data_IF_317220157681
#
_entry.id   IF_317220157681
#
_cell.length_a   1.000
_cell.length_b   1.000
_cell.length_c   1.000
_cell.angle_alpha   90.00
_cell.angle_beta   90.00
_cell.angle_gamma   90.00
#
_symmetry.space_group_name_H-M   'P 1'
#
loop_
_entity.id
_entity.type
_entity.pdbx_description
1 polymer ?
#
# COMPACT_ATOMS: atom_id res chain seq x y z
N UNK A 1 18.81 9.94 13.79
CA UNK A 1 18.20 9.99 13.07
C UNK A 1 16.86 9.78 13.20
N UNK A 2 15.81 10.78 12.72
CA UNK A 2 14.95 11.22 12.89
C UNK A 2 13.72 10.94 11.92
N UNK A 3 12.27 10.51 12.39
CA UNK A 3 11.20 10.02 11.38
C UNK A 3 10.81 11.19 11.22
N UNK A 4 10.97 11.78 9.91
CA UNK A 4 9.93 12.96 9.53
C UNK A 4 8.31 12.61 9.29
N UNK A 5 8.38 12.10 8.79
CA UNK A 5 7.42 11.52 7.64
C UNK A 5 6.66 9.97 7.79
N UNK A 6 5.49 9.71 8.16
CA UNK A 6 5.21 8.18 7.80
C UNK A 6 3.92 8.03 6.98
N UNK A 7 3.55 6.64 6.29
CA UNK A 7 2.77 6.08 6.03
C UNK A 7 2.87 4.98 5.59
N UNK A 8 1.49 4.19 5.72
CA UNK A 8 1.15 2.77 6.41
C UNK A 8 0.24 2.62 5.31
N UNK A 9 0.47 1.24 4.23
CA UNK A 9 -1.02 0.80 3.77
C UNK A 9 -0.77 -0.51 4.02
N UNK A 10 -2.41 -1.01 4.28
CA UNK A 10 -2.41 -2.50 4.67
C UNK A 10 -3.45 -3.36 3.66
N UNK A 11 -3.07 -4.06 3.98
CA UNK A 11 -4.42 -4.92 2.60
C UNK A 11 -5.50 -4.98 2.99
N UNK A 12 -6.11 -3.87 3.22
CA UNK A 12 -7.26 -3.50 3.80
C UNK A 12 -7.89 -2.25 3.03
N UNK A 13 -8.96 -1.63 2.68
CA UNK A 13 -9.34 -0.42 2.20
C UNK A 13 -9.10 0.56 3.83
N UNK A 14 -7.87 0.96 4.10
CA UNK A 14 -7.82 1.89 5.25
C UNK A 14 -7.28 2.81 5.04
N UNK A 15 -6.81 3.00 3.44
CA UNK A 15 -5.88 3.89 3.02
C UNK A 15 -6.58 5.44 2.25
N UNK A 16 -6.38 6.30 2.64
CA UNK A 16 -6.63 7.52 1.87
C UNK A 16 -7.88 7.77 2.84
N UNK A 17 -8.06 7.77 3.93
CA UNK A 17 -9.37 7.61 4.76
C UNK A 17 -10.83 6.97 4.09
N UNK A 18 -10.93 6.13 3.78
CA UNK A 18 -11.56 5.02 3.23
C UNK A 18 -11.96 4.20 4.35
N UNK A 19 -11.36 3.89 5.08
CA UNK A 19 -11.70 3.31 6.82
C UNK A 19 -13.05 4.08 7.29
N UNK A 20 -13.41 5.69 7.22
CA UNK A 20 -14.44 6.33 7.62
C UNK A 20 -15.72 6.31 6.61
N UNK A 21 -15.19 6.06 5.21
CA UNK A 21 -16.07 6.63 4.22
C UNK A 21 -16.99 4.93 3.73
N UNK A 22 -16.70 4.40 4.01
CA UNK A 22 -17.22 2.77 3.91
C UNK A 22 -18.34 2.28 5.13
N UNK A 23 -19.23 1.59 4.47
CA UNK A 23 -20.11 0.96 5.64
C UNK A 23 -19.40 -0.21 6.58
N UNK A 24 -20.29 0.03 7.66
CA UNK A 24 -19.66 -1.15 8.64
C UNK A 24 -20.19 -2.57 8.04
N UNK A 25 -18.32 -3.11 7.86
CA UNK A 25 -18.70 -4.60 7.35
C UNK A 25 -18.59 -5.72 8.48
N UNK A 26 -19.60 -6.28 8.25
CA UNK A 26 -19.74 -7.33 9.29
C UNK A 26 -18.94 -8.82 8.87
N UNK A 27 -18.26 -9.38 9.34
CA UNK A 27 -17.38 -10.81 8.92
C UNK A 27 -17.80 -11.81 9.72
N UNK A 28 -18.23 -13.00 9.34
CA UNK A 28 -19.02 -13.91 9.85
C UNK A 28 -18.13 -15.03 10.19
N UNK A 29 -16.55 -14.69 9.12
CA UNK A 29 -15.30 -15.59 9.36
C UNK A 29 -14.69 -15.60 10.76
N UNK A 30 -13.78 -16.66 11.17
CA UNK A 30 -12.54 -16.70 12.25
C UNK A 30 -11.67 -15.80 12.02
N UNK A 31 -11.54 -15.25 10.28
CA UNK A 31 -10.73 -14.09 10.56
C UNK A 31 -11.41 -13.20 9.36
N UNK A 32 -10.44 -11.70 9.21
CA UNK A 32 -11.08 -11.10 8.28
C UNK A 32 -9.91 -11.35 7.05
N UNK A 33 -10.60 -11.65 5.67
CA UNK A 33 -9.81 -11.77 4.17
C UNK A 33 -8.78 -10.75 4.10
N UNK A 34 -7.71 -10.92 3.57
CA UNK A 34 -6.92 -9.55 3.03
C UNK A 34 -7.37 -9.39 2.01
N UNK A 35 -7.62 -8.19 1.55
CA UNK A 35 -8.32 -7.53 0.58
C UNK A 35 -7.55 -6.33 0.02
N UNK A 36 -7.00 -6.43 -1.76
CA UNK A 36 -5.97 -5.43 -1.81
C UNK A 36 -6.55 -4.02 -2.09
N UNK A 37 -6.27 -2.66 -1.45
CA UNK A 37 -6.47 -1.93 -1.66
C UNK A 37 -6.83 -1.50 -3.12
N UNK A 38 -7.57 -0.79 -3.69
CA UNK A 38 -7.82 -0.01 -4.73
C UNK A 38 -6.31 1.09 -5.30
N UNK A 39 -5.37 0.86 -6.34
CA UNK A 39 -4.50 1.31 -6.40
C UNK A 39 -4.57 2.80 -7.41
N UNK A 40 -5.64 2.68 -8.14
CA UNK A 40 -5.97 3.55 -9.12
C UNK A 40 -5.97 5.16 -8.68
N UNK A 41 -5.14 5.80 -9.98
CA UNK A 41 -5.29 7.35 -9.93
C UNK A 41 -3.49 7.48 -8.72
N UNK A 42 -2.84 6.37 -8.04
CA UNK A 42 -1.58 5.84 -8.07
C UNK A 42 -0.29 6.10 -8.91
N UNK A 43 -1.32 4.59 -9.12
CA UNK A 43 -0.19 3.88 -10.12
C UNK A 43 -0.79 3.54 -11.46
N UNK A 44 -0.14 4.39 -12.57
CA UNK A 44 -0.47 3.61 -13.92
C UNK A 44 -1.22 2.39 -13.84
N UNK A 45 -2.68 1.72 -14.57
CA UNK A 45 -3.24 0.85 -14.93
C UNK A 45 -2.18 -0.52 -15.53
N UNK A 46 -1.67 -0.11 -16.42
CA UNK A 46 -0.84 -0.65 -17.25
C UNK A 46 0.79 -1.46 -16.93
N UNK A 47 0.80 -0.41 -15.41
CA UNK A 47 2.03 -0.93 -14.65
C UNK A 47 1.23 -1.86 -13.21
N UNK A 48 0.30 -1.85 -12.89
CA UNK A 48 -0.26 -2.22 -11.74
C UNK A 48 -0.41 -3.69 -11.90
N UNK A 49 -0.93 -4.60 -13.20
CA UNK A 49 -0.22 -5.69 -13.86
C UNK A 49 0.34 -6.49 -13.57
N UNK A 50 1.62 -5.61 -13.88
CA UNK A 50 3.05 -6.26 -14.10
C UNK A 50 3.92 -6.13 -12.47
N UNK A 51 2.68 -5.71 -11.70
CA UNK A 51 3.60 -5.41 -9.82
C UNK A 51 3.41 -6.54 -9.58
N UNK A 52 4.21 -7.21 -8.34
CA UNK A 52 3.65 -8.07 -7.39
C UNK A 52 3.06 -7.47 -6.27
N UNK A 53 2.29 -7.70 -5.69
CA UNK A 53 0.99 -7.24 -4.17
C UNK A 53 2.32 -6.63 -3.49
N UNK A 54 3.55 -7.05 -3.11
CA UNK A 54 4.06 -6.80 -2.54
C UNK A 54 5.01 -4.99 -2.93
N UNK A 55 4.81 -4.95 -4.24
CA UNK A 55 5.41 -4.17 -4.97
C UNK A 55 4.42 -2.84 -4.77
N UNK A 56 3.03 -3.13 -5.54
CA UNK A 56 1.90 -2.45 -5.70
C UNK A 56 1.63 -1.94 -4.30
N UNK A 57 2.07 -2.30 -2.94
CA UNK A 57 1.82 -1.92 -1.77
C UNK A 57 2.84 -0.95 -1.14
N UNK A 58 4.10 -1.04 -1.62
CA UNK A 58 5.03 0.17 -1.32
C UNK A 58 5.38 0.74 -2.35
N UNK A 59 5.09 0.65 -3.41
CA UNK A 59 5.12 2.23 -4.59
C UNK A 59 3.34 3.18 -3.92
N UNK A 60 2.73 2.27 -3.95
CA UNK A 60 1.79 3.09 -3.40
C UNK A 60 1.67 4.27 -2.07
N UNK A 61 2.43 3.29 -1.22
CA UNK A 61 2.77 4.01 0.39
C UNK A 61 3.85 5.26 0.09
N UNK A 62 4.55 4.81 -1.32
CA UNK A 62 5.94 5.59 -1.10
C UNK A 62 5.99 6.89 -2.17
N UNK A 63 5.02 7.18 -2.96
CA UNK A 63 4.68 7.93 -4.11
C UNK A 63 4.24 9.16 -2.93
N UNK A 64 3.00 9.11 -2.17
CA UNK A 64 2.67 9.95 -1.99
C UNK A 64 3.78 10.70 -0.72
N UNK A 65 4.62 9.85 -0.05
CA UNK A 65 5.67 10.56 0.56
C UNK A 65 7.08 11.21 -0.05
N UNK A 66 7.06 10.92 -1.48
CA UNK A 66 7.91 11.80 -2.37
C UNK A 66 7.24 12.85 -2.65
N UNK A 67 6.49 12.56 -2.81
CA UNK A 67 5.51 14.18 -3.35
C UNK A 67 5.26 15.11 -2.19
N UNK A 68 4.98 14.67 -0.75
CA UNK A 68 4.99 15.47 0.32
C UNK A 68 6.16 15.91 0.89
N UNK A 69 7.18 15.43 0.36
CA UNK A 69 8.59 15.20 1.06
C UNK A 69 9.63 15.57 -0.09
N UNK A 70 10.30 16.98 0.05
CA UNK A 70 11.40 17.39 -1.23
C UNK A 70 12.39 16.31 -0.71
N UNK A 71 13.56 16.44 -1.92
CA UNK A 71 14.87 16.44 -1.32
C UNK A 71 15.08 14.97 -1.19
N UNK A 72 14.34 13.39 -1.31
CA UNK A 72 14.93 12.13 -1.22
C UNK A 72 16.12 11.97 -2.15
N UNK A 73 17.10 11.38 -1.47
CA UNK A 73 18.35 11.31 -2.25
C UNK A 73 18.61 9.15 -2.53
N UNK A 74 18.17 8.95 -0.88
CA UNK A 74 17.87 7.42 -1.22
C UNK A 74 16.84 6.66 -0.85
N UNK A 75 16.34 5.98 -1.49
CA UNK A 75 14.93 4.98 -1.26
C UNK A 75 15.59 3.46 -0.65
N UNK A 76 15.51 2.93 0.62
CA UNK A 76 15.79 1.38 0.80
C UNK A 76 14.09 0.91 1.12
N UNK A 77 14.48 -0.52 0.57
CA UNK A 77 13.12 -1.21 0.52
C UNK A 77 13.82 -2.31 0.85
N UNK A 78 12.79 -2.89 2.00
CA UNK A 78 13.16 -4.21 2.41
C UNK A 78 11.84 -5.00 2.66
N UNK A 79 11.62 -6.36 2.46
CA UNK A 79 11.14 -7.47 2.11
C UNK A 79 11.72 -8.64 3.10
N UNK A 80 11.12 -9.27 3.99
CA UNK A 80 11.30 -10.61 4.25
C UNK A 80 11.31 -11.97 3.14
N UNK A 81 9.95 -11.50 2.31
CA UNK A 81 9.98 -12.86 1.12
C UNK A 81 10.47 -12.61 0.35
N UNK A 82 10.64 -11.27 -0.34
CA UNK A 82 11.28 -10.73 -1.51
C UNK A 82 9.27 -10.26 -2.35
N UNK A 83 9.49 -10.32 -3.65
CA UNK A 83 8.25 -10.54 -4.43
C UNK A 83 7.44 -11.34 -4.98
N UNK A 84 8.13 -12.84 -4.65
CA UNK A 84 7.36 -13.74 -4.62
C UNK A 84 5.89 -14.32 -4.13
N UNK A 85 5.03 -14.52 -5.21
CA UNK A 85 3.68 -14.84 -5.01
C UNK A 85 3.78 -15.88 -5.08
N UNK A 86 3.25 -16.76 -4.05
CA UNK A 86 2.87 -17.75 -3.63
C UNK A 86 1.43 -18.23 -4.32
N UNK A 87 0.78 -18.97 -5.83
CA UNK A 87 0.14 -19.35 -6.17
C UNK A 87 -0.71 -19.95 -5.37
#
# INVERSE_FOLDING_TARGET
MFIRDTLCISPKETYFGALFSEEVKFYTESWPLAREPDYKGIIPMELLRRMSRLVRMSVATGMPLMDQNEDIEVIIFASSNGSVEHS
#
